data_IF_126335877352
#
_entry.id   IF_126335877352
#
_cell.length_a   1.000
_cell.length_b   1.000
_cell.length_c   1.000
_cell.angle_alpha   90.00
_cell.angle_beta   90.00
_cell.angle_gamma   90.00
#
_symmetry.space_group_name_H-M   'P 1'
#
loop_
_entity.id
_entity.type
_entity.pdbx_description
1 polymer ?
#
# COMPACT_ATOMS: atom_id res chain seq x y z
N UNK A 1 -5.57 19.34 -39.69
CA UNK A 1 -3.97 19.30 -38.45
C UNK A 1 -3.40 20.48 -39.21
N UNK A 2 -2.58 21.49 -38.61
CA UNK A 2 -1.47 21.82 -39.05
C UNK A 2 -0.44 21.20 -39.19
N UNK A 3 0.52 21.25 -40.37
CA UNK A 3 1.53 20.96 -39.76
C UNK A 3 2.97 21.68 -39.36
N UNK A 4 3.15 22.64 -38.72
CA UNK A 4 3.50 23.19 -37.79
C UNK A 4 3.10 23.96 -36.63
N UNK A 5 3.32 23.83 -35.63
CA UNK A 5 3.23 24.67 -34.42
C UNK A 5 4.35 25.34 -33.81
N UNK A 6 4.64 26.86 -33.66
CA UNK A 6 5.54 27.64 -33.11
C UNK A 6 5.57 27.41 -31.52
N UNK A 7 6.18 27.18 -30.58
CA UNK A 7 6.08 27.04 -29.40
C UNK A 7 7.48 27.55 -28.98
N UNK A 8 8.20 29.23 -28.98
CA UNK A 8 9.27 29.64 -29.18
C UNK A 8 8.62 30.45 -28.28
N UNK A 9 7.10 31.08 -27.83
CA UNK A 9 7.19 31.45 -26.64
C UNK A 9 6.67 30.67 -25.58
N UNK A 10 6.65 29.38 -25.67
CA UNK A 10 6.22 28.32 -24.12
C UNK A 10 6.81 28.40 -23.13
N UNK A 11 6.25 28.81 -21.85
CA UNK A 11 7.36 28.34 -20.70
C UNK A 11 6.65 27.01 -20.17
N UNK A 12 8.38 26.46 -20.37
CA UNK A 12 7.73 24.95 -19.54
C UNK A 12 7.52 25.24 -17.79
N UNK A 13 6.06 25.33 -17.44
CA UNK A 13 6.13 25.28 -16.05
C UNK A 13 7.00 23.70 -15.61
N UNK A 14 7.26 23.80 -14.25
CA UNK A 14 7.60 22.62 -13.53
C UNK A 14 6.32 21.76 -13.79
N UNK A 15 6.74 20.37 -13.90
CA UNK A 15 5.91 19.47 -14.20
C UNK A 15 5.60 19.19 -12.80
N UNK A 16 4.50 20.03 -11.90
CA UNK A 16 3.98 19.72 -10.33
C UNK A 16 3.88 18.28 -10.38
N UNK A 17 4.25 17.47 -9.05
CA UNK A 17 4.42 16.12 -9.18
C UNK A 17 2.83 15.77 -8.99
N UNK A 18 2.38 14.53 -9.63
CA UNK A 18 0.74 14.30 -9.58
C UNK A 18 0.19 14.69 -8.14
N UNK A 19 -0.71 15.32 -7.46
CA UNK A 19 -1.36 15.75 -6.61
C UNK A 19 -1.65 14.90 -5.47
N UNK A 20 -1.17 14.14 -4.98
CA UNK A 20 -1.14 12.33 -4.19
C UNK A 20 -0.15 12.05 -3.28
N UNK A 21 -0.93 11.22 -2.44
CA UNK A 21 0.19 11.06 -0.84
C UNK A 21 0.57 9.65 -1.77
N UNK A 22 0.34 9.23 -3.14
CA UNK A 22 1.34 8.05 -3.79
C UNK A 22 2.60 7.96 -4.19
N UNK A 23 3.51 7.86 -3.73
CA UNK A 23 4.69 7.80 -4.97
C UNK A 23 4.82 7.17 -5.93
N UNK A 24 5.47 7.15 -7.57
CA UNK A 24 5.69 6.18 -8.74
C UNK A 24 6.75 5.29 -8.10
N UNK A 25 7.08 4.26 -7.30
CA UNK A 25 8.59 3.64 -7.39
C UNK A 25 8.75 2.49 -8.62
N UNK A 26 9.66 2.15 -8.88
CA UNK A 26 10.53 1.12 -9.80
C UNK A 26 11.39 0.17 -8.87
N UNK A 27 10.24 -1.01 -8.40
CA UNK A 27 10.34 -1.67 -7.06
C UNK A 27 10.74 -3.68 -8.21
N UNK A 28 11.69 -4.29 -7.90
CA UNK A 28 11.41 -5.87 -7.85
C UNK A 28 10.84 -6.60 -7.01
N UNK A 29 9.44 -7.44 -7.65
CA UNK A 29 8.88 -8.30 -6.57
C UNK A 29 9.03 -9.48 -7.18
N UNK A 30 8.99 -10.88 -6.24
CA UNK A 30 8.91 -11.74 -6.68
C UNK A 30 7.93 -12.07 -7.34
N UNK A 31 7.68 -13.52 -8.37
CA UNK A 31 6.75 -13.30 -9.34
C UNK A 31 5.85 -13.84 -8.45
N UNK A 32 5.86 -14.90 -7.64
CA UNK A 32 5.01 -15.55 -6.86
C UNK A 32 3.92 -14.80 -6.29
N UNK A 33 4.54 -13.27 -5.42
CA UNK A 33 3.36 -12.31 -4.76
C UNK A 33 3.16 -11.82 -5.88
N UNK A 34 3.24 -10.84 -6.96
CA UNK A 34 2.54 -10.30 -7.46
C UNK A 34 1.32 -11.26 -8.22
N UNK A 35 1.47 -12.76 -8.74
CA UNK A 35 0.44 -13.67 -9.24
C UNK A 35 -0.39 -13.93 -7.63
N UNK A 36 0.03 -13.83 -6.56
CA UNK A 36 -1.11 -14.04 -5.53
C UNK A 36 -2.02 -13.06 -5.23
N UNK A 37 -0.89 -11.71 -5.47
CA UNK A 37 -2.15 -10.63 -5.48
C UNK A 37 -3.01 -10.15 -6.52
N UNK A 38 -2.65 -10.76 -7.92
CA UNK A 38 -3.51 -10.81 -8.83
C UNK A 38 -4.89 -11.74 -8.60
N UNK A 39 -4.51 -13.14 -8.34
CA UNK A 39 -5.42 -13.98 -8.04
C UNK A 39 -6.70 -13.49 -6.94
N UNK A 40 -6.11 -13.14 -5.88
CA UNK A 40 -6.51 -12.80 -5.07
C UNK A 40 -7.82 -11.60 -5.68
N UNK A 41 -8.00 -10.55 -5.97
CA UNK A 41 -8.04 -9.53 -6.72
C UNK A 41 -9.09 -10.64 -7.68
N UNK A 42 -9.03 -11.23 -8.59
CA UNK A 42 -10.09 -11.90 -9.39
C UNK A 42 -10.69 -12.84 -8.80
N UNK A 43 -10.56 -13.41 -7.62
CA UNK A 43 -11.57 -13.81 -7.01
C UNK A 43 -12.32 -12.96 -6.60
N UNK A 44 -11.99 -11.50 -5.70
CA UNK A 44 -12.97 -11.01 -5.34
C UNK A 44 -13.79 -10.01 -6.42
N UNK A 45 -13.57 -10.05 -7.99
CA UNK A 45 -14.61 -9.52 -8.17
C UNK A 45 -13.90 -8.27 -9.21
N UNK A 46 -12.60 -8.28 -9.61
CA UNK A 46 -12.29 -7.66 -10.09
C UNK A 46 -11.91 -6.38 -8.85
N UNK A 47 -10.33 -5.80 -9.55
CA UNK A 47 -9.80 -4.53 -8.29
C UNK A 47 -8.46 -4.46 -9.14
N UNK A 48 -7.84 -3.41 -8.44
CA UNK A 48 -5.97 -3.07 -8.47
C UNK A 48 -5.54 -3.95 -7.46
N UNK A 49 -4.30 -4.99 -7.65
CA UNK A 49 -3.45 -5.51 -7.28
C UNK A 49 -2.68 -4.31 -6.15
N UNK A 50 -2.15 -3.33 -6.93
CA UNK A 50 -1.59 -2.52 -6.30
C UNK A 50 -2.12 -1.91 -5.29
N UNK A 51 -3.49 -1.72 -5.36
CA UNK A 51 -4.14 -1.35 -3.76
C UNK A 51 -4.10 -1.99 -2.50
N UNK A 52 -4.15 -3.86 -3.14
CA UNK A 52 -4.45 -4.33 -2.33
C UNK A 52 -2.68 -4.35 -1.84
N UNK A 53 -1.68 -5.16 -2.62
CA UNK A 53 -0.40 -4.73 -1.85
C UNK A 53 -0.13 -3.68 -1.32
N UNK A 54 -0.70 -2.41 -1.77
CA UNK A 54 -0.07 -1.10 -0.55
C UNK A 54 -0.87 -1.12 0.93
N UNK A 55 -2.37 -1.83 1.29
CA UNK A 55 -2.74 -1.76 1.87
C UNK A 55 -2.20 -2.81 2.92
N UNK A 56 -1.55 -3.86 2.63
CA UNK A 56 -1.15 -4.96 3.29
C UNK A 56 0.24 -4.70 3.70
N UNK A 57 0.82 -3.78 3.09
CA UNK A 57 2.41 -3.18 3.29
C UNK A 57 1.57 -2.37 4.65
N UNK A 58 0.79 -1.39 4.16
CA UNK A 58 0.38 -0.59 5.72
C UNK A 58 0.12 -1.22 6.79
N UNK A 59 -0.70 -2.84 7.08
CA UNK A 59 -1.00 -3.17 7.88
C UNK A 59 0.02 -3.46 8.26
N UNK A 60 0.57 -4.33 7.50
CA UNK A 60 2.55 -4.49 8.25
C UNK A 60 2.90 -3.64 9.29
N UNK A 61 3.26 -2.46 8.81
CA UNK A 61 3.42 -1.31 9.51
C UNK A 61 3.08 -1.03 10.49
N UNK A 62 1.83 -1.07 10.71
CA UNK A 62 0.49 -0.73 11.91
C UNK A 62 1.19 -2.03 12.63
N UNK A 63 0.89 -3.26 12.26
CA UNK A 63 1.39 -4.38 13.15
C UNK A 63 3.03 -3.89 13.90
N UNK A 64 3.82 -3.68 12.97
CA UNK A 64 5.47 -3.61 13.50
C UNK A 64 4.99 -2.54 14.46
N UNK A 65 4.50 -1.36 14.37
CA UNK A 65 4.26 -0.61 15.37
C UNK A 65 3.46 -0.34 16.87
N UNK A 66 2.54 -1.48 16.81
CA UNK A 66 1.90 -1.99 17.37
C UNK A 66 1.66 -3.97 17.43
N UNK A 67 2.89 -4.69 18.21
CA UNK A 67 2.86 -6.11 17.91
C UNK A 67 2.05 -6.06 18.45
N UNK A 68 0.84 -7.20 18.11
CA UNK A 68 -0.30 -7.88 18.30
C UNK A 68 0.02 -8.72 19.90
N UNK A 69 1.19 -9.17 19.40
CA UNK A 69 1.77 -9.91 20.93
C UNK A 69 1.85 -9.48 22.06
N UNK A 70 2.02 -7.96 21.71
CA UNK A 70 1.88 -7.15 23.33
C UNK A 70 0.35 -7.25 23.90
N UNK A 71 -0.66 -7.06 23.11
CA UNK A 71 -1.60 -6.88 23.17
C UNK A 71 -2.37 -8.17 23.50
N UNK A 72 -2.10 -9.23 22.90
CA UNK A 72 -2.12 -10.44 23.40
C UNK A 72 -1.57 -11.06 25.06
N UNK A 73 -0.53 -10.32 24.93
CA UNK A 73 0.08 -10.87 26.63
C UNK A 73 -0.44 -10.34 27.86
N UNK A 74 -0.85 -8.75 27.10
CA UNK A 74 -1.55 -8.03 28.22
C UNK A 74 -2.88 -9.11 28.87
N UNK A 75 -3.81 -8.84 27.74
CA UNK A 75 -4.97 -9.77 27.94
C UNK A 75 -4.99 -10.89 28.34
N UNK A 76 -4.39 -11.80 28.49
CA UNK A 76 -3.83 -13.56 28.91
C UNK A 76 -3.29 -13.29 30.06
N UNK A 77 -2.73 -11.77 30.27
CA UNK A 77 -2.28 -11.80 31.96
C UNK A 77 -3.19 -11.54 32.72
N UNK A 78 -4.31 -10.47 32.32
CA UNK A 78 -5.51 -9.97 32.82
C UNK A 78 -6.20 -11.13 33.10
N UNK A 79 -6.56 -12.22 32.69
CA UNK A 79 -7.60 -13.07 32.45
C UNK A 79 -6.43 -14.49 33.07
N UNK A 80 -5.67 -14.04 32.98
CA UNK A 80 -4.73 -15.18 34.48
C UNK A 80 -5.06 -15.01 36.47
N UNK A 81 -4.64 -13.36 36.02
CA UNK A 81 -4.51 -12.78 37.68
C UNK A 81 -6.23 -12.85 37.66
N UNK A 82 -7.09 -12.31 37.12
CA UNK A 82 -8.39 -12.67 37.47
C UNK A 82 -9.27 -13.74 37.95
N UNK A 83 -8.65 -15.02 37.24
CA UNK A 83 -8.92 -16.35 37.44
C UNK A 83 -8.02 -17.04 38.71
N UNK A 84 -7.42 -16.30 39.27
CA UNK A 84 -6.45 -16.40 40.64
C UNK A 84 -6.83 -15.97 41.87
N UNK A 85 -7.93 -14.90 41.62
CA UNK A 85 -9.35 -14.67 42.37
C UNK A 85 -10.50 -15.18 42.71
#
# INVERSE_FOLDING_TARGET
MKAKYDFSKGKRGAVLPAPGKKVRITIRLDRDIVDWFRSKVEEQGGGNYQSMLNDALRTYMERQEQPIEEVVRRVVREELQAAQE
#
